data_IF_344117521230
#
_entry.id   IF_344117521230
#
_cell.length_a   1.000
_cell.length_b   1.000
_cell.length_c   1.000
_cell.angle_alpha   90.00
_cell.angle_beta   90.00
_cell.angle_gamma   90.00
#
_symmetry.space_group_name_H-M   'P 1'
#
loop_
_entity.id
_entity.type
_entity.pdbx_description
1 polymer ?
#
# COMPACT_ATOMS: atom_id res chain seq x y z
N UNK A 1 5.71 -3.63 6.44
CA UNK A 1 5.25 -4.20 5.81
C UNK A 1 4.00 -5.21 7.03
N UNK A 2 4.09 -6.03 7.68
CA UNK A 2 3.57 -7.07 8.62
C UNK A 2 2.61 -5.80 8.94
N UNK A 3 3.03 -4.98 10.04
CA UNK A 3 2.10 -3.61 10.35
C UNK A 3 1.37 -2.84 9.01
N UNK A 4 1.75 -2.47 7.80
CA UNK A 4 1.06 -1.89 6.65
C UNK A 4 -0.13 -3.23 6.46
N UNK A 5 0.39 -4.43 6.51
CA UNK A 5 -0.91 -5.38 5.93
C UNK A 5 -1.90 -5.59 7.43
N UNK A 6 -1.96 -5.55 8.82
CA UNK A 6 -2.52 -5.39 9.59
C UNK A 6 -3.50 -4.03 9.30
N UNK A 7 -3.03 -2.74 9.06
CA UNK A 7 -3.51 -1.54 8.54
C UNK A 7 -4.63 -1.85 7.27
N UNK A 8 -4.57 -2.50 6.72
CA UNK A 8 -5.42 -2.57 5.31
C UNK A 8 -6.66 -3.51 5.98
N UNK A 9 -6.36 -5.03 7.04
CA UNK A 9 -6.92 -5.72 7.73
C UNK A 9 -7.89 -4.99 8.35
N UNK A 10 -8.13 -3.87 9.44
CA UNK A 10 -8.61 -2.88 10.27
C UNK A 10 -9.45 -2.54 9.04
N UNK A 11 -8.71 -1.73 8.09
CA UNK A 11 -9.71 -0.83 6.97
C UNK A 11 -10.94 -1.78 6.83
N UNK A 12 -10.58 -2.60 5.94
CA UNK A 12 -11.93 -3.45 5.77
C UNK A 12 -12.59 -4.10 6.81
N UNK A 13 -12.36 -4.22 8.00
CA UNK A 13 -13.05 -4.70 9.15
C UNK A 13 -14.20 -3.27 9.39
N UNK A 14 -13.22 -2.27 9.68
CA UNK A 14 -14.35 -1.08 10.23
C UNK A 14 -14.77 -0.54 9.11
N UNK A 15 -14.77 -0.15 7.78
CA UNK A 15 -15.64 -0.31 6.77
C UNK A 15 -16.88 -1.07 6.81
N UNK A 16 -16.69 -2.42 6.91
CA UNK A 16 -17.74 -3.65 6.69
C UNK A 16 -18.59 -2.80 7.92
N UNK A 17 -18.18 -3.13 9.33
CA UNK A 17 -18.56 -2.62 10.42
C UNK A 17 -19.49 -1.39 10.33
N UNK A 18 -19.04 -0.32 9.82
CA UNK A 18 -19.69 1.05 9.72
C UNK A 18 -20.67 0.84 8.61
N UNK A 19 -20.70 0.48 7.55
CA UNK A 19 -21.97 -0.22 6.70
C UNK A 19 -22.88 -1.09 7.49
N UNK A 20 -22.85 -2.07 8.49
CA UNK A 20 -23.97 -2.47 9.38
C UNK A 20 -24.29 -1.53 9.96
N UNK A 21 -23.89 -0.96 10.62
CA UNK A 21 -24.42 0.34 11.57
C UNK A 21 -25.26 1.79 10.88
N UNK A 22 -24.57 1.66 9.38
CA UNK A 22 -25.24 2.38 9.01
C UNK A 22 -26.97 1.93 8.74
N UNK A 23 -27.12 0.85 8.23
CA UNK A 23 -28.14 -0.36 7.88
C UNK A 23 -29.11 -0.70 9.31
N UNK A 24 -28.92 -0.30 10.03
CA UNK A 24 -29.45 -0.03 11.66
C UNK A 24 -30.03 1.30 12.23
N UNK A 25 -29.62 2.43 11.39
CA UNK A 25 -29.19 3.57 11.25
C UNK A 25 -28.92 4.37 12.60
N UNK A 26 -27.34 3.57 12.59
CA UNK A 26 -27.10 4.17 13.87
C UNK A 26 -25.58 5.11 12.99
N UNK A 27 -26.08 6.02 12.12
CA UNK A 27 -25.50 7.20 11.39
C UNK A 27 -23.64 7.83 12.09
N UNK A 28 -24.06 7.81 13.27
CA UNK A 28 -22.67 8.86 14.09
C UNK A 28 -21.61 7.68 14.29
N UNK A 29 -22.41 6.47 14.70
CA UNK A 29 -21.08 5.29 14.91
C UNK A 29 -20.93 4.84 13.82
N UNK A 30 -21.70 4.91 12.57
CA UNK A 30 -21.06 4.50 11.02
C UNK A 30 -20.03 5.62 10.74
N UNK A 31 -20.26 6.74 10.67
CA UNK A 31 -19.38 7.53 10.52
C UNK A 31 -17.82 7.51 11.15
N UNK A 32 -17.87 7.14 12.36
CA UNK A 32 -16.98 6.95 13.41
C UNK A 32 -16.19 5.42 13.16
N UNK A 33 -16.66 4.96 12.89
CA UNK A 33 -16.04 3.36 12.03
C UNK A 33 -15.47 3.62 10.59
N UNK A 34 -16.55 4.57 9.78
CA UNK A 34 -15.33 4.74 8.49
C UNK A 34 -14.21 5.52 8.78
N UNK A 35 -14.20 6.92 9.76
CA UNK A 35 -12.94 7.45 9.94
C UNK A 35 -11.90 6.58 10.35
N UNK A 36 -12.22 5.49 11.31
CA UNK A 36 -11.30 4.48 12.03
C UNK A 36 -10.45 4.13 10.34
N UNK A 37 -11.39 3.44 9.49
CA UNK A 37 -11.03 2.39 8.42
C UNK A 37 -10.51 3.47 7.77
N UNK A 38 -10.64 4.61 7.19
CA UNK A 38 -9.73 5.17 6.22
C UNK A 38 -8.72 6.04 6.94
N UNK A 39 -8.49 5.95 8.12
CA UNK A 39 -7.62 6.61 8.74
C UNK A 39 -5.97 5.29 9.53
N UNK A 40 -6.54 3.70 9.39
CA UNK A 40 -5.88 2.43 9.76
C UNK A 40 -5.12 1.89 7.99
N UNK A 41 -6.35 2.08 7.44
CA UNK A 41 -6.25 1.89 5.61
C UNK A 41 -4.98 3.00 5.24
N UNK A 42 -4.93 4.34 5.50
CA UNK A 42 -4.06 5.24 5.01
C UNK A 42 -2.74 5.24 5.99
N UNK A 43 -2.78 4.79 7.03
CA UNK A 43 -1.31 4.55 7.83
C UNK A 43 -0.70 3.39 6.97
N UNK A 44 -1.37 1.43 7.12
CA UNK A 44 -1.18 0.95 6.57
C UNK A 44 -0.56 1.19 5.43
N UNK A 45 -1.21 1.25 4.64
CA UNK A 45 -0.65 1.73 3.08
C UNK A 45 0.99 2.50 3.16
N UNK A 46 0.70 3.61 3.63
CA UNK A 46 1.96 4.32 3.88
C UNK A 46 3.17 3.40 4.55
N UNK A 47 2.67 2.70 5.70
CA UNK A 47 4.10 1.52 6.18
C UNK A 47 4.20 0.55 5.38
N UNK A 48 3.58 0.21 4.48
CA UNK A 48 3.60 -1.12 3.12
C UNK A 48 4.68 -0.33 2.14
N UNK A 49 4.15 1.12 1.76
CA UNK A 49 4.96 1.65 0.52
C UNK A 49 6.21 2.36 1.27
N UNK A 50 6.43 2.77 2.12
CA UNK A 50 7.88 2.56 2.89
C UNK A 50 8.65 1.21 3.37
N UNK A 51 8.04 0.24 3.55
CA UNK A 51 8.85 -0.91 3.48
C UNK A 51 8.75 -1.65 1.62
N UNK A 52 8.39 -0.74 0.70
CA UNK A 52 8.21 -1.34 -0.84
C UNK A 52 10.03 -0.37 -1.23
N UNK A 53 9.65 0.78 -0.76
CA UNK A 53 10.76 1.70 -0.82
C UNK A 53 12.56 1.24 -0.51
N UNK A 54 11.85 1.07 0.78
CA UNK A 54 13.29 0.28 1.44
C UNK A 54 13.86 -1.02 1.06
N UNK A 55 12.91 -1.80 0.67
CA UNK A 55 13.21 -2.96 -0.49
C UNK A 55 13.73 -2.29 -1.54
N UNK A 56 13.52 -1.61 -2.22
CA UNK A 56 13.99 -1.31 -3.32
C UNK A 56 15.81 -0.94 -3.54
N UNK A 57 15.45 0.12 -2.47
CA UNK A 57 16.94 0.42 -2.16
C UNK A 57 17.65 -0.76 -1.51
N UNK A 58 17.07 -1.21 -0.90
CA UNK A 58 18.37 -3.12 -0.64
C UNK A 58 18.45 -3.96 -2.04
N UNK A 59 17.59 -4.04 -2.93
CA UNK A 59 17.51 -4.46 -4.45
C UNK A 59 18.74 -3.69 -5.07
N UNK A 60 18.90 -2.48 -5.05
CA UNK A 60 19.88 -1.97 -5.95
C UNK A 60 21.49 -2.05 -4.89
N UNK A 61 20.96 -1.93 -3.70
CA UNK A 61 22.35 -1.71 -3.30
C UNK A 61 23.59 -3.43 -3.08
N UNK A 62 22.68 -4.33 -2.91
CA UNK A 62 22.59 -5.87 -3.50
C UNK A 62 22.71 -6.22 -5.17
N UNK A 63 22.97 -5.78 -5.70
CA UNK A 63 22.08 -5.70 -7.03
C UNK A 63 21.62 -7.18 -7.91
N UNK A 64 21.15 -7.21 -7.06
CA UNK A 64 20.06 -8.67 -6.99
C UNK A 64 18.82 -8.29 -8.68
N UNK A 65 18.76 -6.95 -8.16
CA UNK A 65 17.70 -7.02 -9.85
C UNK A 65 18.66 -5.92 -10.53
N UNK A 66 18.00 -5.46 -11.66
CA UNK A 66 18.51 -4.44 -12.50
C UNK A 66 18.25 -3.39 -11.94
N UNK A 67 18.92 -1.71 -12.33
CA UNK A 67 18.65 -0.85 -11.26
C UNK A 67 17.19 0.29 -11.76
N UNK A 68 17.65 -0.44 -12.95
CA UNK A 68 15.38 0.26 -13.00
C UNK A 68 14.57 -0.12 -12.33
N UNK A 69 14.60 -1.71 -12.24
CA UNK A 69 13.50 -2.27 -11.35
C UNK A 69 13.76 -1.75 -9.73
N UNK A 70 15.11 -1.86 -9.22
CA UNK A 70 15.05 -1.27 -8.35
C UNK A 70 14.53 0.04 -8.05
N UNK A 71 14.98 1.17 -8.80
CA UNK A 71 14.63 2.01 -8.86
C UNK A 71 12.79 2.55 -9.04
N UNK A 72 12.10 1.62 -9.61
CA UNK A 72 10.99 1.65 -9.81
C UNK A 72 10.42 1.02 -8.75
N UNK A 73 10.82 0.05 -7.56
CA UNK A 73 10.43 0.17 -6.02
C UNK A 73 10.52 1.30 -5.47
N UNK A 74 11.73 1.64 -5.77
CA UNK A 74 11.80 3.35 -4.95
C UNK A 74 10.68 4.21 -4.99
N UNK A 75 10.25 4.22 -6.15
CA UNK A 75 9.32 5.34 -6.77
C UNK A 75 8.05 5.24 -6.37
N UNK A 76 7.65 3.44 -6.41
CA UNK A 76 6.32 3.17 -5.91
C UNK A 76 6.09 3.19 -4.71
N UNK A 77 6.77 3.12 -3.88
CA UNK A 77 7.16 3.44 -2.31
C UNK A 77 6.89 4.83 -2.10
N UNK A 78 7.70 5.77 -2.78
CA UNK A 78 7.35 7.26 -2.48
C UNK A 78 5.93 7.51 -3.39
N UNK A 79 5.16 7.15 -4.23
CA UNK A 79 3.41 7.53 -4.65
C UNK A 79 2.65 6.87 -3.76
N UNK A 80 3.13 5.62 -2.88
CA UNK A 80 2.00 5.49 -2.02
C UNK A 80 2.55 5.94 -0.57
N UNK A 81 3.52 6.54 -0.53
CA UNK A 81 3.68 7.42 1.56
C UNK A 81 2.90 8.33 0.83
N UNK A 82 3.11 9.28 -0.51
CA UNK A 82 2.41 10.30 -0.93
C UNK A 82 0.96 10.22 -0.75
N UNK A 83 0.22 8.92 -1.34
CA UNK A 83 -1.11 9.11 -1.52
C UNK A 83 -1.57 8.63 0.01
N UNK A 84 -0.99 7.94 0.76
CA UNK A 84 -1.28 7.26 1.97
C UNK A 84 -1.11 8.36 2.99
N UNK A 85 -0.39 8.99 3.02
CA UNK A 85 -0.36 9.95 4.50
C UNK A 85 -1.32 11.43 4.10
N UNK A 86 -0.80 12.04 3.29
CA UNK A 86 -0.91 13.53 2.52
C UNK A 86 -2.43 13.72 2.14
N UNK A 87 -3.15 12.60 1.76
CA UNK A 87 -4.12 13.10 0.43
C UNK A 87 -5.31 11.97 1.21
N UNK A 88 -5.09 10.78 1.29
CA UNK A 88 -5.75 9.76 0.82
C UNK A 88 -6.22 9.60 -0.63
N UNK A 89 -5.78 9.82 -1.09
CA UNK A 89 -6.42 10.69 -2.81
C UNK A 89 -6.22 8.67 -3.55
N UNK A 90 -7.65 8.69 -3.85
CA UNK A 90 -8.11 7.38 -4.74
C UNK A 90 -7.23 6.90 -5.42
N UNK A 91 -6.96 8.39 -6.50
CA UNK A 91 -6.32 8.61 -7.85
C UNK A 91 -4.42 7.93 -7.65
N UNK A 92 -4.05 8.35 -6.52
CA UNK A 92 -2.32 8.15 -6.31
C UNK A 92 -2.64 6.83 -5.18
N UNK A 93 -3.51 6.42 -4.83
CA UNK A 93 -3.98 5.20 -4.15
C UNK A 93 -3.65 3.85 -5.54
N UNK A 94 -4.64 4.75 -6.36
CA UNK A 94 -4.53 3.43 -7.74
C UNK A 94 -3.61 3.64 -8.53
N UNK A 95 -2.52 4.37 -8.39
CA UNK A 95 -0.68 4.85 -9.29
C UNK A 95 -0.76 3.82 -8.62
N UNK A 96 -0.41 3.74 -7.28
CA UNK A 96 0.38 2.76 -6.01
C UNK A 96 0.28 1.35 -6.40
N UNK A 97 -0.96 1.01 -6.10
CA UNK A 97 -1.22 -0.22 -6.34
C UNK A 97 -0.91 -0.68 -7.67
N UNK A 98 -1.20 -0.07 -8.96
CA UNK A 98 -0.93 -0.49 -10.38
C UNK A 98 0.68 -0.68 -10.78
N UNK A 99 1.27 0.50 -10.30
CA UNK A 99 2.99 0.55 -10.23
C UNK A 99 3.39 -0.47 -9.75
N UNK A 100 2.73 -0.70 -8.47
CA UNK A 100 2.94 -2.20 -7.97
C UNK A 100 2.96 -3.27 -8.36
N UNK A 101 2.19 -3.53 -9.22
CA UNK A 101 1.94 -4.75 -9.62
C UNK A 101 2.80 -5.24 -10.74
N UNK A 102 3.05 -3.79 -11.71
CA UNK A 102 4.00 -4.47 -13.02
C UNK A 102 5.56 -4.13 -12.52
N UNK A 103 5.59 -3.55 -11.26
CA UNK A 103 6.95 -3.66 -10.83
C UNK A 103 7.30 -5.06 -10.34
N UNK A 104 6.40 -5.82 -9.43
CA UNK A 104 6.71 -6.99 -8.81
C UNK A 104 6.67 -8.01 -9.85
N UNK A 105 6.20 -7.74 -11.34
CA UNK A 105 5.75 -9.05 -12.11
C UNK A 105 6.75 -8.87 -12.86
N UNK A 106 7.80 -7.20 -13.33
CA UNK A 106 8.63 -7.12 -13.84
C UNK A 106 10.26 -7.55 -13.11
N UNK A 107 10.14 -7.18 -11.81
CA UNK A 107 10.90 -8.02 -10.96
C UNK A 107 11.04 -9.42 -10.67
N UNK A 108 9.60 -10.49 -10.86
CA UNK A 108 9.54 -11.85 -10.89
C UNK A 108 10.36 -12.17 -12.48
N UNK A 109 10.04 -11.70 -13.34
CA UNK A 109 10.77 -12.07 -14.74
C UNK A 109 12.22 -12.21 -14.76
N UNK A 110 12.58 -10.83 -14.12
CA UNK A 110 13.95 -10.67 -13.92
C UNK A 110 14.86 -11.58 -13.24
N UNK A 111 14.37 -12.00 -11.83
CA UNK A 111 14.54 -13.10 -11.24
C UNK A 111 14.97 -14.54 -12.21
N UNK A 112 13.61 -14.72 -12.66
CA UNK A 112 13.25 -15.99 -13.25
C UNK A 112 14.63 -16.48 -14.29
N UNK A 113 14.37 -15.05 -14.92
CA UNK A 113 15.50 -15.08 -15.80
C UNK A 113 17.23 -15.23 -15.75
N UNK A 114 17.57 -14.52 -14.36
CA UNK A 114 18.79 -14.40 -14.04
C UNK A 114 18.97 -15.42 -12.79
N UNK A 115 18.67 -16.41 -12.96
CA UNK A 115 18.29 -17.20 -11.91
C UNK A 115 18.75 -17.13 -10.42
N UNK A 116 18.10 -16.19 -9.98
CA UNK A 116 18.02 -15.56 -8.30
C UNK A 116 17.16 -15.57 -8.04
#
# INVERSE_FOLDING_TARGET
IIVGFAGTVIEYGAISAGASLAGEGLISESVSMLTLGTTAGGFGTTLLALGLGLLGYSLYQSKMLHVITSYSFILVGVIGVLGGILFFDSGLIIAYYASYTFTAVAAGIELIRTGK
#
